data_IF_847753614335
#
_entry.id   IF_847753614335
#
_cell.length_a   1.000
_cell.length_b   1.000
_cell.length_c   1.000
_cell.angle_alpha   90.00
_cell.angle_beta   90.00
_cell.angle_gamma   90.00
#
_symmetry.space_group_name_H-M   'P 1'
#
loop_
_entity.id
_entity.type
_entity.pdbx_description
1 polymer ?
#
# COMPACT_ATOMS: atom_id res chain seq x y z
N UNK A 1 36.76 37.35 -6.10
CA UNK A 1 37.37 36.32 -5.19
C UNK A 1 36.63 34.96 -5.55
N UNK A 2 37.16 33.91 -6.58
CA UNK A 2 36.51 33.62 -7.11
C UNK A 2 36.25 31.87 -6.56
N UNK A 3 35.01 31.33 -6.71
CA UNK A 3 34.46 30.41 -6.49
C UNK A 3 34.86 29.12 -7.83
N UNK A 4 35.02 27.92 -7.03
CA UNK A 4 35.96 26.73 -8.08
C UNK A 4 34.35 26.05 -8.61
N UNK A 5 34.71 26.46 -9.68
CA UNK A 5 34.10 25.24 -10.81
C UNK A 5 34.15 23.82 -9.80
N UNK A 6 32.71 23.35 -9.42
CA UNK A 6 32.62 21.59 -9.87
C UNK A 6 32.86 21.24 -11.31
N UNK A 7 33.78 20.01 -11.45
CA UNK A 7 34.13 19.83 -12.52
C UNK A 7 32.93 18.37 -12.83
N UNK A 8 32.62 17.91 -13.39
CA UNK A 8 31.68 17.07 -14.04
C UNK A 8 32.33 16.05 -14.56
N UNK A 9 32.67 14.92 -14.18
CA UNK A 9 32.75 13.87 -14.71
C UNK A 9 31.90 13.62 -15.89
N UNK A 10 31.85 13.39 -17.10
CA UNK A 10 31.24 12.93 -18.26
C UNK A 10 32.00 11.56 -18.62
N UNK A 11 30.96 10.52 -17.95
CA UNK A 11 31.40 9.07 -18.61
C UNK A 11 30.72 8.73 -19.56
N UNK A 12 31.50 8.74 -20.78
CA UNK A 12 30.33 7.97 -21.58
C UNK A 12 29.72 6.98 -21.90
N UNK A 13 28.87 6.57 -22.77
CA UNK A 13 27.67 5.11 -22.44
C UNK A 13 28.70 3.60 -23.28
N UNK A 14 29.43 4.24 -23.51
CA UNK A 14 30.74 3.37 -24.49
C UNK A 14 31.56 2.62 -23.34
N UNK A 15 32.09 3.24 -21.98
CA UNK A 15 32.94 2.69 -21.03
C UNK A 15 32.31 1.46 -19.60
N UNK A 16 31.36 1.31 -20.13
CA UNK A 16 30.68 0.17 -19.31
C UNK A 16 31.32 -1.16 -19.36
N UNK A 17 31.85 -1.77 -19.29
CA UNK A 17 32.03 -3.34 -19.37
C UNK A 17 30.86 -3.76 -19.86
N UNK A 18 30.44 -4.98 -21.36
CA UNK A 18 29.43 -5.38 -21.70
C UNK A 18 29.68 -7.02 -21.21
N UNK A 19 30.29 -7.28 -20.09
CA UNK A 19 30.22 -8.61 -19.72
C UNK A 19 29.70 -8.80 -18.30
N UNK A 20 28.60 -8.82 -17.99
CA UNK A 20 27.62 -9.09 -16.42
C UNK A 20 27.78 -10.25 -16.83
N UNK A 21 28.12 -11.41 -16.03
CA UNK A 21 27.53 -13.00 -16.06
C UNK A 21 26.14 -13.38 -15.79
N UNK A 22 25.94 -13.65 -16.94
CA UNK A 22 24.22 -14.21 -17.25
C UNK A 22 23.85 -15.26 -15.96
N UNK A 23 24.48 -15.25 -14.93
CA UNK A 23 24.19 -16.52 -14.44
C UNK A 23 24.35 -16.26 -12.64
N UNK A 24 23.38 -15.16 -11.81
CA UNK A 24 23.53 -15.02 -10.80
C UNK A 24 22.28 -16.06 -10.52
N UNK A 25 22.87 -17.54 -10.06
CA UNK A 25 22.18 -18.75 -9.57
C UNK A 25 21.27 -17.84 -8.58
N UNK A 26 19.80 -18.65 -8.56
CA UNK A 26 19.12 -18.39 -7.53
C UNK A 26 19.45 -19.54 -6.16
N UNK A 27 19.56 -18.73 -5.28
CA UNK A 27 19.65 -19.38 -3.91
C UNK A 27 20.77 -19.49 -3.36
N UNK A 28 21.69 -19.17 -2.49
CA UNK A 28 22.65 -19.47 -1.67
C UNK A 28 22.16 -20.52 -1.04
N UNK A 29 22.21 -21.53 -0.55
CA UNK A 29 21.97 -22.38 0.29
C UNK A 29 22.07 -21.44 2.05
N UNK A 30 20.84 -21.80 3.09
CA UNK A 30 20.63 -21.39 3.98
C UNK A 30 22.16 -21.80 5.00
N UNK A 31 23.10 -21.18 4.82
CA UNK A 31 24.03 -20.94 5.73
C UNK A 31 23.36 -20.47 6.91
N UNK A 32 23.12 -21.56 8.05
CA UNK A 32 22.56 -21.30 9.52
C UNK A 32 23.37 -20.29 9.77
N UNK A 33 22.27 -19.41 9.83
CA UNK A 33 23.29 -17.71 10.60
C UNK A 33 23.95 -17.91 11.86
N UNK A 34 25.02 -18.27 12.05
CA UNK A 34 25.60 -18.28 13.20
C UNK A 34 26.44 -17.24 13.63
N UNK A 35 26.24 -16.24 12.94
CA UNK A 35 26.80 -14.88 13.69
C UNK A 35 25.83 -13.86 13.48
N UNK A 36 24.53 -13.98 14.02
CA UNK A 36 24.03 -12.59 14.47
C UNK A 36 23.76 -12.79 16.10
N UNK A 37 23.84 -11.83 16.47
CA UNK A 37 23.05 -11.60 18.45
C UNK A 37 24.44 -11.61 19.29
N UNK A 38 25.31 -11.11 19.21
CA UNK A 38 26.03 -10.80 21.05
C UNK A 38 25.28 -9.85 21.68
N UNK A 39 24.60 -10.15 22.87
CA UNK A 39 23.77 -9.25 23.40
C UNK A 39 22.63 -10.01 24.08
N UNK A 40 22.27 -8.92 25.35
CA UNK A 40 20.99 -9.70 26.36
C UNK A 40 20.10 -10.47 25.32
N UNK A 41 19.91 -10.12 24.01
CA UNK A 41 18.38 -10.62 23.56
C UNK A 41 18.64 -11.86 22.71
N UNK A 42 19.54 -12.35 22.47
CA UNK A 42 20.84 -12.86 21.86
C UNK A 42 19.63 -14.66 21.16
N UNK A 43 19.42 -14.88 22.44
CA UNK A 43 18.82 -16.65 22.31
C UNK A 43 17.37 -16.00 22.04
N UNK A 44 16.33 -15.40 22.35
CA UNK A 44 14.85 -15.46 21.94
C UNK A 44 15.26 -14.47 20.71
N UNK A 45 15.82 -13.57 20.44
CA UNK A 45 15.94 -13.50 18.89
C UNK A 45 16.80 -14.53 17.60
N UNK A 46 17.52 -15.27 18.34
CA UNK A 46 17.29 -16.60 17.28
C UNK A 46 16.25 -17.48 17.56
N UNK A 47 15.59 -17.65 18.60
CA UNK A 47 14.46 -18.41 18.87
C UNK A 47 13.22 -17.74 17.61
N UNK A 48 12.95 -16.83 17.51
CA UNK A 48 12.36 -16.29 16.67
C UNK A 48 12.70 -15.71 15.00
N UNK A 49 14.14 -16.37 15.18
CA UNK A 49 14.51 -16.08 13.59
C UNK A 49 13.93 -17.48 13.24
N UNK A 50 14.28 -18.48 13.81
CA UNK A 50 14.17 -19.73 13.77
C UNK A 50 12.34 -20.44 13.19
N UNK A 51 11.69 -19.47 14.70
CA UNK A 51 10.17 -19.94 14.61
C UNK A 51 9.44 -18.94 13.34
N UNK A 52 10.27 -17.83 12.57
CA UNK A 52 9.55 -17.24 11.13
C UNK A 52 10.09 -18.08 10.15
N UNK A 53 11.51 -18.88 10.17
CA UNK A 53 12.24 -19.14 8.90
C UNK A 53 11.03 -20.62 8.95
N UNK A 54 10.68 -21.27 9.96
CA UNK A 54 9.84 -22.33 10.02
C UNK A 54 8.45 -21.96 9.58
N UNK A 55 7.98 -20.63 9.02
CA UNK A 55 6.49 -20.09 8.75
C UNK A 55 5.78 -20.09 9.94
N UNK A 56 6.08 -20.29 11.54
CA UNK A 56 5.18 -20.08 12.32
C UNK A 56 4.67 -18.38 12.81
N UNK A 57 3.54 -18.46 13.07
CA UNK A 57 2.91 -17.11 13.29
C UNK A 57 3.26 -16.74 14.41
N UNK A 58 3.94 -15.20 14.68
CA UNK A 58 4.62 -14.47 15.67
C UNK A 58 3.18 -13.90 16.12
N UNK A 59 3.37 -13.99 17.67
CA UNK A 59 2.75 -13.17 18.81
C UNK A 59 2.76 -11.66 18.59
N UNK A 60 1.66 -10.60 19.50
CA UNK A 60 2.19 -9.36 19.24
C UNK A 60 3.12 -9.07 20.20
N UNK A 61 3.00 -10.14 21.24
CA UNK A 61 4.46 -9.70 22.23
C UNK A 61 5.94 -10.05 21.13
N UNK A 62 5.78 -11.22 20.58
CA UNK A 62 7.07 -11.12 20.09
C UNK A 62 7.42 -10.03 18.91
N UNK A 63 6.70 -9.82 17.98
CA UNK A 63 6.51 -8.27 17.20
C UNK A 63 6.78 -7.14 18.07
N UNK A 64 6.77 -6.83 18.97
CA UNK A 64 6.57 -6.19 19.62
C UNK A 64 8.32 -6.43 19.81
N UNK A 65 8.62 -7.23 20.74
CA UNK A 65 10.11 -7.90 20.77
C UNK A 65 11.18 -7.78 19.56
N UNK A 66 10.80 -7.64 18.50
CA UNK A 66 11.16 -8.08 17.54
C UNK A 66 11.36 -6.53 16.62
N UNK A 67 10.30 -5.40 16.97
CA UNK A 67 10.66 -4.14 16.76
C UNK A 67 11.79 -3.51 17.46
N UNK A 68 11.83 -3.71 18.78
CA UNK A 68 12.38 -2.84 19.88
C UNK A 68 13.93 -3.47 19.62
N UNK A 69 14.04 -4.87 19.30
CA UNK A 69 15.54 -5.61 19.73
C UNK A 69 16.18 -5.81 18.38
N UNK A 70 15.76 -6.34 17.59
CA UNK A 70 16.52 -6.50 16.15
C UNK A 70 16.89 -6.25 15.37
N UNK A 71 18.32 -5.61 15.15
CA UNK A 71 18.75 -5.20 14.28
C UNK A 71 18.03 -5.12 12.73
N UNK A 72 18.26 -4.12 11.79
CA UNK A 72 18.07 -3.90 10.39
C UNK A 72 18.33 -5.15 9.48
N UNK A 73 19.30 -5.50 9.87
CA UNK A 73 19.40 -6.42 8.64
C UNK A 73 18.93 -7.77 9.08
N UNK A 74 18.75 -8.71 10.41
CA UNK A 74 18.50 -9.45 10.91
C UNK A 74 16.73 -9.47 10.42
N UNK A 75 16.43 -7.91 10.52
CA UNK A 75 14.50 -8.12 10.21
C UNK A 75 14.15 -8.06 8.57
N UNK A 76 15.60 -7.27 7.79
CA UNK A 76 15.29 -7.49 6.47
C UNK A 76 15.43 -8.95 5.98
N UNK A 77 16.38 -9.70 6.25
CA UNK A 77 16.77 -11.46 6.17
C UNK A 77 15.51 -11.99 6.41
N UNK A 78 14.82 -12.14 7.66
CA UNK A 78 13.65 -12.85 7.60
C UNK A 78 12.60 -12.03 7.11
N UNK A 79 12.30 -11.14 6.58
CA UNK A 79 11.30 -10.69 5.85
C UNK A 79 11.44 -11.00 4.36
N UNK A 80 12.96 -11.04 4.07
CA UNK A 80 13.10 -11.70 2.18
C UNK A 80 12.81 -13.21 2.21
N UNK A 81 13.40 -13.58 3.26
CA UNK A 81 12.47 -15.42 3.91
C UNK A 81 11.59 -15.31 3.33
N UNK A 82 10.58 -14.50 4.23
CA UNK A 82 8.98 -14.61 3.92
C UNK A 82 8.80 -14.30 2.75
N UNK A 83 8.95 -13.39 2.65
CA UNK A 83 8.85 -12.96 0.70
C UNK A 83 8.80 -13.99 -0.32
N UNK A 84 10.40 -14.84 -0.09
CA UNK A 84 10.74 -15.62 -0.90
C UNK A 84 10.07 -16.76 -0.71
N UNK A 85 9.65 -17.20 -0.03
CA UNK A 85 8.21 -18.40 0.25
C UNK A 85 6.99 -18.07 -0.60
N UNK A 86 6.67 -16.71 -0.45
CA UNK A 86 5.15 -16.88 -0.54
C UNK A 86 5.10 -16.39 -2.95
N UNK A 87 6.47 -15.78 -3.03
CA UNK A 87 6.88 -15.39 -4.55
C UNK A 87 8.32 -15.83 -4.78
N UNK A 88 8.20 -16.99 -5.07
CA UNK A 88 9.41 -17.81 -5.11
C UNK A 88 10.23 -17.37 -6.50
N UNK A 89 9.47 -16.57 -7.49
CA UNK A 89 9.26 -16.79 -8.94
C UNK A 89 10.80 -15.67 -8.94
N UNK A 90 11.12 -14.71 -7.65
CA UNK A 90 11.62 -13.60 -8.05
C UNK A 90 11.17 -12.76 -8.71
N UNK A 91 9.62 -12.16 -8.81
CA UNK A 91 8.71 -11.79 -9.45
C UNK A 91 8.78 -10.37 -8.74
N UNK A 92 8.72 -8.80 -9.26
CA UNK A 92 8.06 -7.80 -8.50
C UNK A 92 7.21 -7.14 -9.55
N UNK A 93 5.93 -7.08 -8.82
CA UNK A 93 4.74 -6.34 -9.55
C UNK A 93 4.59 -5.10 -9.06
N UNK A 94 4.02 -4.44 -10.35
CA UNK A 94 3.22 -2.88 -10.37
C UNK A 94 2.09 -2.91 -11.08
N UNK A 95 1.78 -1.72 -11.12
CA UNK A 95 0.16 -1.41 -11.60
C UNK A 95 0.43 0.17 -12.31
N UNK A 96 0.01 0.43 -13.76
CA UNK A 96 -0.20 1.42 -14.35
C UNK A 96 -1.74 2.00 -14.08
N UNK A 97 -1.54 3.17 -12.65
CA UNK A 97 -2.49 3.77 -12.22
C UNK A 97 -2.44 5.28 -11.93
N UNK A 98 -3.56 5.76 -11.85
CA UNK A 98 -3.78 7.32 -11.80
C UNK A 98 -4.47 7.13 -10.25
N UNK A 99 -3.83 8.39 -9.52
CA UNK A 99 -4.88 8.50 -8.46
C UNK A 99 -5.34 10.16 -8.24
N UNK A 100 -6.81 9.94 -8.95
CA UNK A 100 -7.82 11.24 -8.97
C UNK A 100 -8.45 11.57 -7.97
N UNK A 101 -8.48 12.59 -7.53
CA UNK A 101 -9.69 13.12 -6.35
C UNK A 101 -10.17 14.43 -7.08
N UNK A 102 -11.79 13.58 -7.22
CA UNK A 102 -12.98 14.03 -7.44
C UNK A 102 -13.51 15.76 -6.93
N UNK A 103 -12.76 15.20 -5.37
CA UNK A 103 -13.25 16.88 -5.09
C UNK A 103 -11.85 16.82 -3.99
N UNK A 104 -11.39 18.28 -3.16
CA UNK A 104 -10.59 18.10 -2.02
C UNK A 104 -11.70 18.60 -0.76
N UNK A 105 -13.05 19.14 -0.93
CA UNK A 105 -13.59 19.55 -0.15
C UNK A 105 -14.04 18.41 0.87
N UNK A 106 -13.60 19.24 2.52
CA UNK A 106 -13.22 17.95 3.26
C UNK A 106 -14.30 18.71 4.72
N UNK A 107 -15.11 18.03 5.36
CA UNK A 107 -15.40 18.22 6.65
C UNK A 107 -14.90 17.79 7.51
N UNK A 108 -13.49 16.97 7.65
CA UNK A 108 -13.20 15.71 8.89
C UNK A 108 -11.83 16.58 9.25
N UNK A 109 -11.42 17.54 8.60
CA UNK A 109 -10.45 18.38 9.50
C UNK A 109 -9.80 17.74 9.62
N UNK A 110 -9.07 16.79 9.47
CA UNK A 110 -7.57 16.02 10.03
C UNK A 110 -6.08 16.48 10.10
N UNK A 111 -5.54 16.63 11.17
CA UNK A 111 -4.68 17.61 11.78
C UNK A 111 -3.31 17.00 10.95
N UNK A 112 -3.03 15.96 9.69
CA UNK A 112 -2.23 15.75 9.03
C UNK A 112 -2.65 15.84 7.24
N UNK A 113 -3.74 16.32 7.13
CA UNK A 113 -3.61 16.56 5.44
C UNK A 113 -3.96 17.55 5.05
N UNK A 114 -2.81 17.68 4.56
CA UNK A 114 -2.51 19.22 3.85
C UNK A 114 -3.42 19.44 2.34
N UNK A 115 -3.91 18.12 1.85
CA UNK A 115 -4.73 18.74 0.29
C UNK A 115 -5.84 19.29 0.96
N UNK A 116 -7.06 18.97 1.83
CA UNK A 116 -8.52 18.91 2.28
C UNK A 116 -8.34 20.66 2.04
N UNK A 117 -9.77 20.76 1.38
CA UNK A 117 -10.12 22.81 1.80
C UNK A 117 -11.59 22.32 2.58
N UNK A 118 -12.32 23.31 3.15
CA UNK A 118 -13.34 23.42 3.60
C UNK A 118 -13.97 23.81 2.97
N UNK A 119 -16.03 23.80 3.07
CA UNK A 119 -16.25 24.17 1.81
C UNK A 119 -16.77 25.35 1.93
N UNK A 120 -16.37 26.25 0.61
CA UNK A 120 -16.20 27.14 0.35
C UNK A 120 -15.37 28.23 0.23
N UNK A 121 -14.29 27.17 0.68
CA UNK A 121 -12.66 28.18 1.03
C UNK A 121 -12.05 28.23 -0.58
N UNK A 122 -10.84 29.00 -0.45
CA UNK A 122 -10.03 29.28 -1.68
C UNK A 122 -9.57 28.28 -2.10
N UNK A 123 -9.72 27.72 -3.73
CA UNK A 123 -8.89 26.65 -4.38
C UNK A 123 -10.09 24.92 -3.50
N UNK A 124 -10.91 25.53 -3.12
CA UNK A 124 -12.12 24.22 -2.71
C UNK A 124 -12.58 24.17 -4.14
N UNK A 125 -12.87 22.63 -4.59
CA UNK A 125 -13.03 22.30 -5.86
C UNK A 125 -14.22 20.53 -6.18
N UNK A 126 -14.99 20.66 -7.10
CA UNK A 126 -15.63 19.69 -7.27
C UNK A 126 -14.56 19.06 -8.65
N UNK A 127 -14.50 18.33 -9.10
CA UNK A 127 -14.19 18.54 -10.47
C UNK A 127 -14.86 18.06 -11.99
N UNK A 128 -15.24 18.96 -12.96
CA UNK A 128 -16.18 18.27 -13.92
C UNK A 128 -15.83 17.56 -14.63
N UNK A 129 -17.09 16.87 -14.92
CA UNK A 129 -16.91 15.89 -15.88
C UNK A 129 -15.50 15.64 -17.18
N UNK A 130 -15.82 16.26 -17.93
CA UNK A 130 -14.96 16.94 -18.41
C UNK A 130 -13.54 16.35 -18.44
N UNK A 131 -13.29 17.23 -17.33
CA UNK A 131 -11.36 16.74 -16.69
C UNK A 131 -11.64 15.64 -16.49
N UNK A 132 -12.55 14.88 -15.68
CA UNK A 132 -12.62 13.58 -15.10
C UNK A 132 -12.23 13.07 -16.10
N UNK A 133 -12.97 12.77 -17.56
CA UNK A 133 -12.97 12.08 -18.62
C UNK A 133 -11.51 12.29 -19.47
N UNK A 134 -10.57 13.87 -19.57
CA UNK A 134 -9.77 13.59 -19.82
C UNK A 134 -8.38 13.07 -19.24
N UNK A 135 -8.57 13.45 -18.07
CA UNK A 135 -7.84 12.39 -16.81
C UNK A 135 -8.05 10.66 -17.15
N UNK A 136 -8.83 10.43 -16.89
CA UNK A 136 -9.25 9.03 -17.68
C UNK A 136 -8.53 8.62 -18.66
N UNK A 137 -9.03 9.82 -19.95
CA UNK A 137 -8.48 9.14 -21.25
C UNK A 137 -6.90 9.05 -21.27
N UNK A 138 -6.13 10.13 -20.18
CA UNK A 138 -4.74 10.00 -20.35
C UNK A 138 -4.21 8.73 -19.83
N UNK A 139 -5.19 8.09 -18.92
CA UNK A 139 -4.37 6.98 -18.06
C UNK A 139 -4.90 5.48 -18.94
N UNK A 140 -5.57 5.30 -19.56
CA UNK A 140 -6.30 4.50 -20.77
C UNK A 140 -5.41 4.57 -21.77
N UNK A 141 -4.80 5.69 -22.38
CA UNK A 141 -3.62 5.79 -23.71
C UNK A 141 -2.27 5.26 -23.44
N UNK A 142 -2.53 5.15 -22.14
CA UNK A 142 -1.10 4.13 -21.56
C UNK A 142 -0.97 2.82 -21.16
N UNK A 143 -2.64 2.55 -21.29
CA UNK A 143 -3.10 0.74 -20.86
C UNK A 143 -2.91 0.97 -19.36
N UNK A 144 -3.56 1.92 -18.77
CA UNK A 144 -3.70 1.91 -17.05
C UNK A 144 -4.84 1.31 -17.17
N UNK A 145 -4.76 0.32 -15.87
CA UNK A 145 -5.74 -1.08 -15.49
C UNK A 145 -6.66 -0.47 -14.27
N UNK A 146 -6.37 0.65 -13.63
CA UNK A 146 -7.04 1.20 -12.27
C UNK A 146 -6.75 2.89 -12.10
N UNK A 147 -7.89 3.21 -11.69
CA UNK A 147 -7.86 4.65 -11.33
C UNK A 147 -8.29 4.01 -9.45
N UNK A 148 -7.03 4.93 -8.74
CA UNK A 148 -7.23 5.44 -7.22
C UNK A 148 -8.16 6.55 -7.19
N UNK A 149 -9.15 6.36 -6.70
CA UNK A 149 -10.25 7.42 -6.55
C UNK A 149 -10.86 7.86 -5.36
N UNK A 150 -9.88 9.07 -5.03
CA UNK A 150 -10.48 9.10 -2.98
C UNK A 150 -10.13 10.70 -3.48
N UNK A 151 -11.94 11.32 -2.46
CA UNK A 151 -11.79 12.60 -2.26
C UNK A 151 -12.10 13.24 -0.58
N UNK A 152 -12.26 14.25 -0.55
CA UNK A 152 -13.12 14.89 0.87
C UNK A 152 -13.90 14.04 0.79
N UNK A 153 -14.29 14.14 2.45
CA UNK A 153 -16.28 14.18 2.60
C UNK A 153 -16.42 15.03 2.24
N UNK A 154 -16.82 15.24 1.43
CA UNK A 154 -18.39 16.62 1.01
C UNK A 154 -19.55 16.54 1.22
N UNK A 155 -20.09 17.75 2.40
CA UNK A 155 -21.04 17.69 2.98
C UNK A 155 -22.53 17.41 1.64
N UNK A 156 -22.10 17.53 0.42
CA UNK A 156 -23.44 17.51 -0.09
C UNK A 156 -22.92 15.94 -1.30
N UNK A 157 -22.15 15.74 -1.70
CA UNK A 157 -22.10 14.77 -2.70
C UNK A 157 -22.33 13.56 -1.93
N UNK A 158 -23.79 12.82 -2.11
CA UNK A 158 -24.50 11.60 -1.88
C UNK A 158 -23.84 10.61 -2.69
N UNK A 159 -24.29 9.20 -2.07
CA UNK A 159 -24.50 8.16 -3.17
C UNK A 159 -24.65 7.99 -4.49
N UNK A 160 -25.94 8.95 -4.82
CA UNK A 160 -26.46 9.12 -6.06
C UNK A 160 -25.32 9.53 -6.87
N UNK A 161 -24.78 10.40 -6.43
CA UNK A 161 -23.73 11.44 -7.29
C UNK A 161 -22.54 10.49 -7.56
N UNK A 162 -21.96 9.97 -6.45
CA UNK A 162 -21.16 8.83 -6.73
C UNK A 162 -21.57 7.65 -7.76
N UNK A 163 -22.79 7.16 -7.30
CA UNK A 163 -23.04 6.27 -8.51
C UNK A 163 -23.54 6.79 -9.66
N UNK A 164 -23.60 7.92 -10.40
CA UNK A 164 -23.55 8.33 -11.50
C UNK A 164 -22.30 8.96 -12.35
N UNK A 165 -21.31 9.02 -11.67
CA UNK A 165 -19.83 8.96 -12.11
C UNK A 165 -18.90 7.87 -12.46
N UNK A 166 -19.48 6.78 -11.72
CA UNK A 166 -18.96 5.51 -11.51
C UNK A 166 -19.92 4.90 -13.02
N UNK A 167 -20.73 4.84 -13.46
CA UNK A 167 -21.37 4.59 -14.38
C UNK A 167 -21.11 4.79 -15.36
N UNK A 168 -21.18 6.36 -15.82
CA UNK A 168 -20.58 7.28 -16.97
C UNK A 168 -18.70 6.96 -16.98
N UNK A 169 -17.77 6.65 -15.62
CA UNK A 169 -16.65 6.27 -16.36
C UNK A 169 -16.23 4.55 -16.39
N UNK A 170 -17.12 3.68 -16.11
CA UNK A 170 -17.16 2.36 -16.80
C UNK A 170 -17.91 2.17 -18.10
N UNK A 171 -18.67 2.82 -18.58
CA UNK A 171 -19.39 3.47 -19.64
C UNK A 171 -18.34 3.25 -20.93
N UNK A 172 -17.40 3.82 -20.72
CA UNK A 172 -16.52 4.86 -21.14
C UNK A 172 -14.82 3.83 -21.19
N UNK A 173 -14.74 4.00 -19.82
CA UNK A 173 -13.17 2.98 -19.85
C UNK A 173 -13.39 1.76 -19.34
N UNK A 174 -14.00 0.22 -19.82
CA UNK A 174 -14.39 -0.52 -19.11
C UNK A 174 -13.21 -1.40 -18.77
N UNK A 175 -11.99 -1.09 -19.01
CA UNK A 175 -10.94 -1.89 -18.78
C UNK A 175 -10.21 -1.64 -17.78
N UNK A 176 -10.35 0.01 -17.01
CA UNK A 176 -10.07 0.76 -15.96
C UNK A 176 -10.76 -0.20 -14.72
N UNK A 177 -10.27 -0.45 -13.37
CA UNK A 177 -11.16 -0.63 -12.37
C UNK A 177 -10.97 0.66 -11.64
N UNK A 178 -12.62 0.74 -11.11
CA UNK A 178 -12.72 1.81 -10.04
C UNK A 178 -12.35 1.27 -8.68
N UNK A 179 -11.14 1.65 -8.55
CA UNK A 179 -10.27 1.79 -6.88
C UNK A 179 -10.86 2.60 -6.03
N UNK A 180 -11.79 2.67 -5.33
CA UNK A 180 -12.37 4.02 -5.36
C UNK A 180 -13.71 4.07 -3.50
N UNK A 181 -13.03 5.26 -2.92
CA UNK A 181 -14.28 5.24 -1.67
C UNK A 181 -13.34 4.28 -0.72
N UNK A 182 -12.77 5.12 0.45
CA UNK A 182 -12.05 4.73 1.62
C UNK A 182 -12.96 4.06 2.40
N UNK A 183 -12.93 2.96 3.36
CA UNK A 183 -13.95 2.78 4.82
C UNK A 183 -14.67 4.54 5.26
N UNK A 184 -13.80 5.26 5.71
CA UNK A 184 -14.08 6.86 5.85
C UNK A 184 -15.46 7.47 4.94
N UNK A 185 -14.46 7.43 3.79
CA UNK A 185 -15.72 8.03 2.42
C UNK A 185 -17.31 6.96 2.33
N UNK A 186 -17.44 5.82 2.41
CA UNK A 186 -18.42 4.91 2.62
C UNK A 186 -19.07 5.23 3.82
N UNK A 187 -18.42 5.30 4.91
CA UNK A 187 -19.23 5.47 6.43
C UNK A 187 -19.71 7.52 6.24
N UNK A 188 -19.06 7.94 5.11
CA UNK A 188 -19.55 9.37 5.44
C UNK A 188 -21.13 9.61 4.95
N UNK A 189 -21.26 8.76 3.42
CA UNK A 189 -21.95 8.22 2.30
C UNK A 189 -23.04 7.83 3.08
N UNK A 190 -22.94 6.70 4.05
CA UNK A 190 -23.85 5.95 4.94
C UNK A 190 -24.50 7.14 5.61
N UNK A 191 -23.97 7.92 6.45
CA UNK A 191 -24.33 9.08 7.14
C UNK A 191 -25.02 10.00 6.22
N UNK A 192 -24.51 10.65 5.97
CA UNK A 192 -25.17 11.44 4.66
C UNK A 192 -26.49 10.99 3.59
N UNK A 193 -26.48 9.70 3.25
CA UNK A 193 -27.85 9.12 2.85
C UNK A 193 -28.89 8.46 3.93
N UNK A 194 -28.43 8.92 5.58
CA UNK A 194 -28.97 7.97 6.24
C UNK A 194 -29.30 6.77 5.78
N UNK A 195 -28.87 5.78 5.90
CA UNK A 195 -28.89 4.24 4.94
C UNK A 195 -27.57 3.66 5.60
N UNK A 196 -27.70 2.02 6.01
CA UNK A 196 -26.66 1.33 6.21
C UNK A 196 -25.95 1.10 4.97
N UNK A 197 -24.16 0.92 5.13
CA UNK A 197 -23.32 0.71 4.13
C UNK A 197 -23.48 -0.47 3.64
N UNK A 198 -23.96 -1.38 3.78
CA UNK A 198 -24.10 -2.43 2.95
C UNK A 198 -24.96 -2.00 1.61
N UNK A 199 -26.26 -0.90 1.89
CA UNK A 199 -27.24 -0.29 0.99
C UNK A 199 -26.61 0.66 0.06
N UNK A 200 -25.30 1.65 0.73
CA UNK A 200 -24.63 2.44 -0.11
C UNK A 200 -23.90 1.09 -0.80
N UNK A 201 -23.26 0.48 -0.22
CA UNK A 201 -22.22 -0.59 -1.35
C UNK A 201 -23.01 -0.72 -1.78
N UNK A 202 -24.01 -1.99 -2.10
CA UNK A 202 -24.75 -2.51 -3.10
C UNK A 202 -24.85 -1.53 -4.65
N UNK A 203 -25.40 0.25 -4.13
CA UNK A 203 -25.81 0.89 -4.89
C UNK A 203 -24.31 0.93 -5.94
N UNK A 204 -22.62 1.62 -5.26
CA UNK A 204 -22.07 1.40 -5.55
C UNK A 204 -21.42 0.33 -6.90
N UNK A 205 -21.25 -0.68 -6.28
CA UNK A 205 -21.47 -2.04 -6.81
C UNK A 205 -22.07 -1.99 -8.40
N UNK A 206 -23.51 -2.25 -8.40
CA UNK A 206 -24.58 -2.08 -9.49
C UNK A 206 -23.66 -0.82 -10.34
N UNK A 207 -23.19 0.27 -9.72
CA UNK A 207 -22.79 1.49 -10.71
C UNK A 207 -21.31 1.22 -10.78
N UNK A 208 -20.31 -0.01 -10.65
CA UNK A 208 -19.28 -0.17 -11.54
C UNK A 208 -17.82 0.10 -10.31
N UNK A 209 -18.69 0.47 -8.56
CA UNK A 209 -17.49 0.03 -8.11
C UNK A 209 -16.94 -0.93 -8.16
N UNK A 210 -14.98 -1.16 -8.41
CA UNK A 210 -14.66 -2.53 -8.51
C UNK A 210 -13.75 -2.99 -7.34
N UNK A 211 -13.73 -1.89 -6.35
CA UNK A 211 -12.32 -2.47 -5.05
C UNK A 211 -12.54 -1.63 -4.37
N UNK A 212 -12.15 -1.66 -2.90
CA UNK A 212 -11.75 -0.29 -1.78
C UNK A 212 -10.40 -0.32 -1.39
N UNK A 213 -10.06 0.89 -1.57
CA UNK A 213 -8.52 1.29 -0.87
C UNK A 213 -8.42 1.26 0.49
N UNK A 214 -7.52 1.12 0.90
CA UNK A 214 -7.65 0.82 2.55
C UNK A 214 -7.07 2.09 2.92
N UNK A 215 -7.09 2.84 2.57
CA UNK A 215 -7.08 4.71 2.90
C UNK A 215 -7.56 4.84 4.19
N UNK A 216 -7.41 6.05 4.87
CA UNK A 216 -8.05 6.01 6.25
C UNK A 216 -8.48 5.36 7.62
N UNK A 217 -7.72 4.71 7.22
CA UNK A 217 -6.75 3.34 8.39
C UNK A 217 -5.53 4.44 9.53
N UNK A 218 -4.87 4.86 8.61
CA UNK A 218 -3.86 5.76 9.36
C UNK A 218 -3.10 4.70 10.31
N UNK A 219 -3.44 4.91 11.46
CA UNK A 219 -3.55 4.15 12.53
C UNK A 219 -4.32 3.56 13.40
N UNK A 220 -5.07 2.35 13.13
CA UNK A 220 -6.25 1.51 13.57
C UNK A 220 -6.50 1.27 15.32
N UNK A 221 -6.27 2.58 16.13
CA UNK A 221 -6.03 2.49 17.29
C UNK A 221 -6.76 3.77 18.08
N UNK A 222 -7.29 3.88 18.37
CA UNK A 222 -8.48 5.05 19.18
C UNK A 222 -7.43 6.32 19.61
N UNK A 223 -6.82 6.00 20.06
CA UNK A 223 -5.48 6.75 21.23
C UNK A 223 -5.06 7.95 20.23
N UNK A 224 -4.81 7.21 19.09
CA UNK A 224 -3.70 7.64 18.18
C UNK A 224 -4.84 8.74 17.20
N UNK A 225 -6.14 7.65 16.74
CA UNK A 225 -7.01 8.17 15.63
C UNK A 225 -7.56 9.52 16.37
N UNK A 226 -7.95 9.96 18.02
CA UNK A 226 -8.39 10.92 18.35
C UNK A 226 -7.59 12.12 18.35
N UNK A 227 -6.13 11.62 18.18
CA UNK A 227 -5.69 13.19 18.51
C UNK A 227 -5.35 13.62 16.98
N UNK A 228 -5.11 12.44 16.05
CA UNK A 228 -4.60 13.14 14.17
C UNK A 228 -5.79 13.48 13.81
N UNK A 229 -7.38 12.63 13.82
CA UNK A 229 -8.19 12.85 12.74
C UNK A 229 -9.85 12.75 14.08
N UNK A 230 -9.84 13.36 14.97
CA UNK A 230 -10.94 13.42 15.77
C UNK A 230 -12.30 13.12 15.24
N UNK A 231 -12.22 13.73 14.08
CA UNK A 231 -14.04 13.40 13.14
C UNK A 231 -14.14 12.09 12.13
N UNK A 232 -12.80 11.91 12.20
CA UNK A 232 -12.78 10.53 11.20
C UNK A 232 -13.46 9.42 11.73
N UNK A 233 -14.19 8.79 11.04
CA UNK A 233 -14.47 7.30 11.52
C UNK A 233 -13.44 6.41 12.01
N UNK A 234 -14.47 5.48 13.24
CA UNK A 234 -13.73 4.99 14.50
C UNK A 234 -12.79 3.64 14.19
N UNK A 235 -11.86 3.26 14.84
CA UNK A 235 -11.55 2.31 14.16
C UNK A 235 -12.20 0.80 14.07
N UNK A 236 -13.07 0.60 15.19
CA UNK A 236 -13.92 -0.55 14.94
C UNK A 236 -14.99 -0.21 14.07
N UNK A 237 -15.03 0.96 12.75
CA UNK A 237 -15.87 1.24 12.11
C UNK A 237 -15.55 1.25 11.04
N UNK A 238 -14.04 1.38 10.87
CA UNK A 238 -13.13 0.81 9.80
C UNK A 238 -13.45 -0.31 9.47
N UNK A 239 -13.09 -0.92 10.36
CA UNK A 239 -12.66 -2.61 10.03
C UNK A 239 -14.19 -3.18 9.89
N UNK A 240 -15.13 -2.62 10.59
CA UNK A 240 -16.37 -2.84 10.04
C UNK A 240 -17.44 -2.70 8.47
N UNK A 241 -16.36 -1.48 8.08
CA UNK A 241 -16.65 -1.14 6.62
C UNK A 241 -16.31 -1.83 5.67
N UNK A 242 -14.61 -2.34 5.87
CA UNK A 242 -14.00 -3.41 5.41
C UNK A 242 -14.34 -4.92 5.14
N UNK A 243 -15.27 -5.19 6.42
CA UNK A 243 -16.16 -6.16 6.60
C UNK A 243 -17.00 -6.42 5.60
N UNK A 244 -17.97 -5.45 5.51
CA UNK A 244 -19.16 -5.44 5.08
C UNK A 244 -18.53 -5.27 3.26
N UNK A 245 -17.69 -4.22 2.98
CA UNK A 245 -16.95 -4.82 1.35
C UNK A 245 -16.69 -6.37 0.72
N UNK A 246 -15.89 -6.99 1.93
CA UNK A 246 -15.37 -7.98 1.79
C UNK A 246 -16.47 -9.40 1.70
N UNK A 247 -17.93 -8.43 2.72
CA UNK A 247 -18.77 -9.75 2.61
C UNK A 247 -19.69 -9.68 1.27
N UNK A 248 -19.35 -8.32 0.83
CA UNK A 248 -20.28 -7.52 -0.57
C UNK A 248 -19.08 -8.16 -1.55
N UNK A 249 -18.25 -9.22 -1.76
CA UNK A 249 -17.84 -9.54 -2.81
C UNK A 249 -16.30 -8.78 -2.97
N UNK A 250 -16.06 -7.69 -2.90
CA UNK A 250 -15.09 -6.93 -3.38
C UNK A 250 -13.94 -7.23 -2.37
N UNK A 251 -12.65 -6.70 -3.04
CA UNK A 251 -11.56 -6.64 -2.00
C UNK A 251 -11.01 -5.43 -1.59
N UNK A 252 -10.08 -5.44 -0.89
CA UNK A 252 -9.98 -4.20 -0.81
C UNK A 252 -8.52 -3.95 -0.41
N UNK A 253 -7.23 -3.01 -0.43
CA UNK A 253 -6.07 -3.24 0.27
C UNK A 253 -5.98 -2.41 1.73
N UNK A 254 -4.99 -2.96 2.49
CA UNK A 254 -4.90 -2.72 3.61
C UNK A 254 -3.27 -2.05 4.15
N UNK A 255 -3.64 -0.27 5.19
CA UNK A 255 -2.84 0.94 4.92
C UNK A 255 -2.13 1.08 6.13
N UNK A 256 -0.95 1.57 6.46
CA UNK A 256 -0.41 1.97 7.69
C UNK A 256 -0.22 3.42 7.35
N UNK A 257 -0.36 4.61 8.35
CA UNK A 257 0.65 5.76 7.82
C UNK A 257 1.46 5.46 9.55
N UNK A 258 2.52 6.20 9.93
CA UNK A 258 3.26 5.67 11.09
C UNK A 258 4.09 7.24 10.87
N UNK A 259 4.86 7.56 12.31
CA UNK A 259 5.89 8.31 12.30
C UNK A 259 5.29 9.66 12.91
N UNK A 260 4.40 9.71 13.87
CA UNK A 260 3.37 10.80 14.29
C UNK A 260 3.08 10.53 15.82
N UNK A 261 2.49 10.38 16.26
CA UNK A 261 2.42 10.29 17.86
C UNK A 261 1.92 8.52 18.65
N UNK A 262 2.43 7.59 17.55
CA UNK A 262 1.94 6.20 17.97
C UNK A 262 2.94 6.13 18.45
N UNK A 263 3.03 4.81 19.70
CA UNK A 263 4.15 4.00 19.99
C UNK A 263 3.98 2.67 18.92
N UNK A 264 5.27 1.93 19.63
CA UNK A 264 5.54 0.90 18.72
C UNK A 264 4.73 -0.77 19.12
N UNK A 265 4.25 -0.52 20.28
CA UNK A 265 3.05 -1.21 20.43
C UNK A 265 2.01 -0.91 19.84
N UNK A 266 1.41 0.20 19.60
CA UNK A 266 0.58 0.48 18.38
C UNK A 266 0.59 0.15 17.35
N UNK A 267 1.87 0.05 16.32
CA UNK A 267 1.93 -0.12 15.27
C UNK A 267 1.90 -1.86 15.31
N UNK A 268 2.04 -2.78 16.39
CA UNK A 268 1.55 -4.00 16.77
C UNK A 268 0.03 -4.12 16.95
N UNK A 269 -0.52 -3.09 16.97
CA UNK A 269 -2.24 -3.56 17.25
C UNK A 269 -2.88 -3.26 16.19
N UNK A 270 -2.36 -2.17 15.71
CA UNK A 270 -2.45 -1.78 14.23
C UNK A 270 -2.75 -3.08 13.03
N UNK A 271 -1.53 -3.73 13.21
CA UNK A 271 -1.23 -4.86 12.14
C UNK A 271 -1.98 -6.20 12.28
N UNK A 272 -2.35 -6.55 13.96
CA UNK A 272 -2.86 -7.28 14.63
C UNK A 272 -4.76 -7.15 13.91
N UNK A 273 -4.99 -6.03 13.80
CA UNK A 273 -6.57 -5.75 13.94
C UNK A 273 -6.34 -5.52 12.16
N UNK A 274 -5.59 -5.73 11.69
CA UNK A 274 -5.60 -6.32 9.82
C UNK A 274 -5.61 -7.53 10.10
N UNK A 275 -4.35 -7.88 10.42
CA UNK A 275 -4.41 -9.84 10.49
C UNK A 275 -5.24 -10.33 11.13
N UNK A 276 -5.98 -9.92 11.80
CA UNK A 276 -7.39 -11.05 12.47
C UNK A 276 -8.77 -10.21 11.25
N UNK A 277 -8.88 -9.28 11.14
CA UNK A 277 -9.89 -9.66 10.08
C UNK A 277 -9.57 -9.70 8.57
N UNK A 278 -8.52 -9.97 8.21
CA UNK A 278 -7.90 -10.58 7.09
C UNK A 278 -8.04 -12.40 7.33
N UNK A 279 -7.63 -12.79 8.39
CA UNK A 279 -8.49 -14.23 9.00
C UNK A 279 -9.22 -14.38 8.56
N UNK A 280 -10.44 -13.45 9.24
CA UNK A 280 -11.95 -13.91 8.80
C UNK A 280 -12.47 -13.54 7.75
N UNK A 281 -11.62 -12.55 6.78
CA UNK A 281 -12.34 -12.57 5.56
C UNK A 281 -11.68 -12.84 4.28
N UNK A 282 -10.40 -12.80 4.63
CA UNK A 282 -9.30 -12.76 3.38
C UNK A 282 -9.50 -11.95 2.40
N UNK A 283 -9.91 -10.94 2.17
CA UNK A 283 -10.36 -9.60 1.77
C UNK A 283 -9.35 -8.89 1.43
N UNK A 284 -8.06 -8.96 2.15
CA UNK A 284 -7.37 -7.47 1.61
C UNK A 284 -6.34 -8.07 1.03
N UNK A 285 -5.75 -7.49 -0.50
CA UNK A 285 -5.36 -8.19 -1.68
C UNK A 285 -3.57 -7.42 -1.20
N UNK A 286 -3.39 -6.30 -0.95
CA UNK A 286 -2.16 -6.29 -0.47
C UNK A 286 -2.16 -5.07 0.69
N UNK A 287 -1.07 -5.16 1.76
CA UNK A 287 -0.89 -4.11 2.45
C UNK A 287 0.52 -3.14 2.10
N UNK A 288 0.53 -1.51 2.59
CA UNK A 288 1.13 -0.69 2.00
C UNK A 288 1.02 -0.06 3.52
N UNK A 289 3.00 0.63 3.59
CA UNK A 289 2.93 1.92 5.17
C UNK A 289 3.89 2.75 4.10
N UNK A 290 3.28 4.16 5.19
CA UNK A 290 4.07 5.27 4.84
C UNK A 290 4.57 6.03 6.36
N UNK A 291 5.44 7.05 6.02
CA UNK A 291 5.59 7.86 7.09
C UNK A 291 4.87 9.22 6.32
N UNK A 292 4.40 9.91 7.99
CA UNK A 292 3.72 10.84 8.19
C UNK A 292 4.44 11.69 7.30
N UNK A 293 3.94 12.58 6.53
CA UNK A 293 4.73 13.86 6.05
C UNK A 293 4.00 15.17 6.53
N UNK A 294 5.20 15.62 7.57
CA UNK A 294 4.97 16.63 8.46
C UNK A 294 4.81 18.16 7.89
N UNK A 295 4.81 18.35 6.56
CA UNK A 295 5.15 19.76 5.98
C UNK A 295 4.21 20.12 5.52
N UNK A 296 3.11 21.35 5.90
CA UNK A 296 2.07 22.34 5.19
C UNK A 296 1.13 21.50 6.01
N UNK A 297 0.88 20.76 6.71
CA UNK A 297 -0.08 20.04 7.50
C UNK A 297 -0.92 21.07 8.00
N UNK A 298 -2.45 20.82 8.61
CA UNK A 298 -2.94 21.74 9.62
C UNK A 298 -2.12 22.10 11.16
N UNK A 299 -1.55 20.88 11.47
CA UNK A 299 -1.42 20.36 13.34
C UNK A 299 0.47 20.20 13.43
N UNK A 300 1.23 20.69 11.91
CA UNK A 300 2.61 20.41 12.01
C UNK A 300 3.20 20.18 13.45
N UNK A 301 2.84 20.93 14.00
CA UNK A 301 3.40 21.43 15.51
C UNK A 301 3.27 19.48 16.65
N UNK A 302 2.54 18.61 16.08
CA UNK A 302 2.00 17.69 16.47
C UNK A 302 3.14 16.47 16.08
N UNK A 303 3.76 17.35 15.03
CA UNK A 303 4.91 16.10 14.31
C UNK A 303 6.31 16.49 13.44
N UNK A 304 6.95 16.97 14.49
CA UNK A 304 8.42 17.94 14.96
C UNK A 304 9.30 16.82 13.91
N UNK A 305 9.30 15.56 13.82
CA UNK A 305 10.54 15.50 12.96
C UNK A 305 9.54 14.21 12.14
N UNK A 306 10.15 13.97 10.72
CA UNK A 306 10.20 13.13 9.67
C UNK A 306 10.67 11.76 10.50
N UNK A 307 9.82 10.47 9.73
CA UNK A 307 10.51 9.45 10.47
C UNK A 307 11.63 9.35 9.32
N UNK A 308 12.34 8.57 9.74
CA UNK A 308 14.02 7.97 8.80
C UNK A 308 13.80 7.11 8.31
N UNK A 309 14.13 6.86 6.67
CA UNK A 309 14.38 6.02 5.85
C UNK A 309 14.40 4.15 6.72
N UNK A 310 15.68 5.03 7.40
CA UNK A 310 15.92 3.58 8.25
C UNK A 310 14.86 2.92 9.37
N UNK A 311 13.71 4.07 9.44
CA UNK A 311 12.64 3.38 10.65
C UNK A 311 11.39 2.79 9.38
N UNK A 312 11.21 3.57 8.30
CA UNK A 312 10.83 2.87 7.19
C UNK A 312 11.06 1.36 6.84
N UNK A 313 12.04 1.17 6.82
CA UNK A 313 12.77 -0.10 6.03
C UNK A 313 12.33 -1.47 7.21
N UNK A 314 12.64 -1.25 8.54
CA UNK A 314 12.39 -1.39 9.90
C UNK A 314 10.86 -2.27 10.13
N UNK A 315 9.81 -1.02 9.76
CA UNK A 315 8.46 -1.28 9.92
C UNK A 315 8.06 -2.02 8.78
N UNK A 316 8.51 -1.52 7.48
CA UNK A 316 7.89 -2.55 6.44
C UNK A 316 8.75 -3.94 6.50
N UNK A 317 9.65 -4.04 6.84
CA UNK A 317 9.95 -5.86 7.19
C UNK A 317 9.22 -6.35 8.29
N UNK A 318 8.97 -5.73 9.31
CA UNK A 318 8.05 -6.23 10.23
C UNK A 318 6.55 -6.44 10.17
N UNK A 319 6.39 -5.34 9.23
CA UNK A 319 4.78 -5.69 8.33
C UNK A 319 4.97 -7.37 7.69
N UNK A 320 5.59 -7.81 6.76
CA UNK A 320 6.07 -8.42 5.73
C UNK A 320 5.59 -9.63 7.31
N UNK A 321 6.20 -10.01 7.98
CA UNK A 321 6.70 -10.54 9.27
C UNK A 321 5.61 -11.18 9.48
N UNK A 322 4.74 -10.23 10.32
CA UNK A 322 3.65 -10.08 10.78
C UNK A 322 2.04 -10.46 10.34
N UNK A 323 2.45 -9.78 8.87
CA UNK A 323 1.02 -9.96 8.61
C UNK A 323 1.21 -10.64 7.42
N UNK A 324 1.58 -12.13 8.12
CA UNK A 324 1.49 -13.71 7.57
C UNK A 324 0.46 -14.18 6.90
N UNK A 325 -0.37 -13.43 7.08
CA UNK A 325 -2.05 -13.73 5.87
C UNK A 325 -2.55 -12.63 4.83
N UNK A 326 -1.51 -11.82 4.29
CA UNK A 326 -1.69 -11.08 3.32
C UNK A 326 -0.81 -11.55 2.62
N UNK A 327 -0.76 -11.12 1.29
CA UNK A 327 0.07 -11.97 0.17
C UNK A 327 1.42 -10.89 -0.42
N UNK A 328 0.71 -9.98 -0.54
CA UNK A 328 1.35 -8.77 -1.46
C UNK A 328 1.79 -7.69 -0.44
N UNK A 329 3.09 -7.13 -0.75
CA UNK A 329 3.78 -6.17 0.32
C UNK A 329 4.02 -4.81 -0.77
N UNK A 330 3.24 -3.86 -0.30
CA UNK A 330 3.90 -2.81 -1.74
C UNK A 330 4.77 -1.99 -0.63
N UNK A 331 5.23 -1.31 -1.26
CA UNK A 331 6.58 -0.21 -1.42
C UNK A 331 5.85 1.38 -1.45
N UNK A 332 6.37 1.89 -0.48
CA UNK A 332 5.74 3.44 -0.61
C UNK A 332 6.55 4.33 -1.56
N UNK A 333 7.39 4.36 -2.59
CA UNK A 333 8.30 5.29 -3.47
C UNK A 333 7.73 6.67 -3.52
N UNK A 334 6.30 6.90 -3.46
CA UNK A 334 6.00 7.98 -3.51
C UNK A 334 6.37 9.01 -2.26
N UNK A 335 6.11 8.27 -1.27
CA UNK A 335 6.54 9.19 0.00
C UNK A 335 7.82 9.06 0.22
N UNK A 336 8.32 8.10 0.42
CA UNK A 336 10.19 7.72 0.60
C UNK A 336 10.88 7.53 -0.41
N UNK A 337 10.81 7.95 -1.49
CA UNK A 337 11.67 8.04 -2.82
C UNK A 337 12.21 6.90 -3.55
N UNK A 338 12.69 6.49 -5.14
CA UNK A 338 12.90 5.42 -5.45
C UNK A 338 14.54 4.43 -4.85
N UNK A 339 15.12 5.09 -3.95
CA UNK A 339 16.40 4.61 -3.31
C UNK A 339 15.72 3.34 -2.42
N UNK A 340 14.67 4.41 -0.87
CA UNK A 340 14.40 3.67 -0.53
C UNK A 340 13.37 2.41 -0.48
N UNK A 341 12.03 2.70 -1.32
CA UNK A 341 11.38 1.66 -1.95
C UNK A 341 12.38 0.51 -2.84
N UNK A 342 13.57 0.80 -3.38
CA UNK A 342 14.29 -0.17 -4.12
C UNK A 342 14.73 -1.03 -2.82
N UNK A 343 15.10 -0.60 -1.77
CA UNK A 343 15.70 -1.23 -0.19
C UNK A 343 14.73 -2.90 -0.08
N UNK A 344 13.14 -1.99 0.01
CA UNK A 344 11.98 -2.42 0.53
C UNK A 344 12.00 -3.88 0.04
N UNK A 345 12.30 -3.82 -1.46
CA UNK A 345 12.20 -5.31 -2.22
C UNK A 345 13.16 -6.32 -1.70
N UNK A 346 14.31 -5.83 -0.77
CA UNK A 346 14.85 -6.95 -0.13
C UNK A 346 14.72 -6.65 1.42
N UNK A 347 13.59 -6.42 1.96
CA UNK A 347 12.86 -6.47 2.96
C UNK A 347 11.69 -6.64 3.07
N UNK A 348 11.30 -7.73 2.37
CA UNK A 348 9.61 -8.15 2.03
C UNK A 348 8.60 -7.83 1.64
N UNK A 349 8.97 -6.52 0.49
CA UNK A 349 8.45 -6.03 -0.30
C UNK A 349 8.01 -6.99 -1.64
N UNK A 350 7.36 -7.56 -2.39
CA UNK A 350 6.74 -7.84 -3.95
C UNK A 350 5.89 -7.39 -4.79
N UNK A 351 6.05 -6.09 -4.65
CA UNK A 351 5.28 -4.82 -5.45
C UNK A 351 5.74 -3.87 -5.22
N UNK A 352 5.76 -3.02 -6.60
CA UNK A 352 6.93 -1.94 -6.44
C UNK A 352 5.48 -0.57 -6.33
N UNK A 353 3.89 -1.15 -6.22
CA UNK A 353 3.24 -0.02 -6.27
C UNK A 353 2.49 0.69 -7.64
N UNK A 354 1.65 1.54 -7.48
CA UNK A 354 1.30 2.17 -8.94
C UNK A 354 2.50 3.35 -9.19
N UNK A 355 2.20 3.33 -10.66
CA UNK A 355 2.67 4.55 -11.25
C UNK A 355 2.48 6.11 -10.69
N UNK A 356 1.15 5.81 -10.62
CA UNK A 356 0.20 7.70 -9.29
C UNK A 356 0.82 8.07 -10.75
N UNK A 357 0.45 8.39 -11.66
CA UNK A 357 0.47 9.39 -13.34
C UNK A 357 0.40 10.59 -12.54
N UNK A 358 -0.42 11.24 -11.28
CA UNK A 358 -0.68 12.33 -10.57
C UNK A 358 -0.77 12.06 -9.35
N UNK A 359 -0.27 12.74 -8.69
CA UNK A 359 -0.68 12.55 -6.78
C UNK A 359 -0.45 13.78 -6.10
N UNK A 360 -1.99 14.18 -5.78
CA UNK A 360 -2.22 15.52 -5.37
C UNK A 360 -2.31 15.61 -4.13
N UNK A 361 -2.28 14.59 -2.81
CA UNK A 361 -2.78 14.28 -1.16
C UNK A 361 -1.14 14.72 -0.75
N UNK A 362 -0.21 13.94 -0.95
CA UNK A 362 1.34 14.33 -0.71
C UNK A 362 2.17 14.92 -1.29
N UNK A 363 1.81 15.16 -2.48
CA UNK A 363 2.31 16.48 -3.19
C UNK A 363 2.00 17.71 -2.09
N UNK A 364 0.57 18.07 -1.85
CA UNK A 364 0.67 19.00 -1.31
C UNK A 364 1.06 18.95 0.55
N UNK A 365 2.19 18.36 1.24
CA UNK A 365 2.58 17.83 1.58
C UNK A 365 4.18 18.27 1.24
N UNK A 366 4.04 18.70 0.18
CA UNK A 366 5.75 18.58 -0.62
C UNK A 366 6.69 17.42 -0.96
N UNK A 367 6.03 16.44 -1.08
CA UNK A 367 6.13 15.33 -1.61
C UNK A 367 6.32 14.94 -2.48
N UNK A 368 7.01 15.02 -3.98
CA UNK A 368 6.95 14.91 -5.07
C UNK A 368 7.83 13.69 -6.02
N UNK A 369 7.48 12.35 -5.39
CA UNK A 369 8.50 11.52 -6.15
C UNK A 369 7.72 10.52 -7.16
N UNK A 370 7.45 11.02 -8.23
CA UNK A 370 6.70 10.09 -9.67
C UNK A 370 7.79 9.91 -10.41
N UNK A 371 7.26 8.64 -10.69
CA UNK A 371 8.44 7.78 -11.77
C UNK A 371 7.46 7.53 -13.07
N UNK A 372 8.18 7.38 -14.13
CA UNK A 372 7.91 6.85 -15.39
C UNK A 372 8.15 5.62 -15.31
N UNK A 373 7.13 4.27 -15.88
CA UNK A 373 7.64 2.91 -15.97
C UNK A 373 8.59 2.67 -16.18
N UNK A 374 9.67 3.10 -16.81
CA UNK A 374 10.71 3.07 -17.03
C UNK A 374 11.59 2.46 -15.50
N UNK A 375 11.55 3.87 -15.17
CA UNK A 375 12.71 4.09 -13.94
C UNK A 375 12.13 3.04 -13.00
N UNK A 376 10.75 2.39 -12.56
CA UNK A 376 10.29 1.54 -11.60
C UNK A 376 10.74 0.44 -12.17
N UNK A 377 10.31 0.01 -13.40
CA UNK A 377 11.41 -1.42 -14.00
C UNK A 377 12.31 -1.46 -13.50
N UNK A 378 13.42 -0.30 -13.93
CA UNK A 378 14.93 -0.07 -13.71
C UNK A 378 15.42 -0.50 -12.54
N UNK A 379 14.54 0.11 -11.29
CA UNK A 379 14.54 -0.28 -10.33
C UNK A 379 14.66 -1.53 -9.40
N UNK A 380 13.43 -2.08 -9.94
CA UNK A 380 12.96 -3.35 -9.51
C UNK A 380 14.47 -4.62 -10.04
N UNK A 381 14.36 -4.32 -11.20
CA UNK A 381 15.73 -4.83 -11.90
C UNK A 381 17.24 -4.93 -11.51
N UNK A 382 17.41 -3.45 -11.18
CA UNK A 382 18.36 -3.36 -10.13
C UNK A 382 18.82 -4.16 -8.31
N UNK A 383 17.21 -4.28 -8.38
CA UNK A 383 17.29 -4.98 -6.82
C UNK A 383 17.42 -6.55 -6.98
N UNK A 384 17.78 -7.32 -7.99
CA UNK A 384 17.96 -8.48 -8.77
C UNK A 384 16.61 -8.91 -9.04
N UNK A 385 15.29 -8.39 -9.43
CA UNK A 385 14.11 -8.99 -9.72
C UNK A 385 13.03 -9.22 -11.02
N UNK A 386 12.63 -9.25 -11.46
CA UNK A 386 11.99 -9.09 -12.76
C UNK A 386 10.61 -8.53 -12.75
N UNK A 387 10.85 -7.48 -12.97
CA UNK A 387 9.36 -6.79 -12.95
C UNK A 387 8.01 -7.26 -14.02
N UNK A 388 7.02 -7.30 -12.83
CA UNK A 388 5.93 -7.73 -14.17
C UNK A 388 4.86 -7.12 -13.52
N UNK A 389 4.09 -6.22 -15.06
CA UNK A 389 2.79 -5.26 -14.40
C UNK A 389 1.59 -6.33 -13.99
N UNK A 390 0.67 -6.18 -13.58
CA UNK A 390 -0.29 -6.39 -12.79
C UNK A 390 -1.67 -5.87 -13.10
N UNK A 391 -2.79 -6.24 -12.97
CA UNK A 391 -4.06 -5.67 -12.55
C UNK A 391 -4.32 -5.61 -11.14
N UNK A 392 -5.59 -4.99 -10.74
CA UNK A 392 -5.73 -4.50 -9.28
C UNK A 392 -5.93 -5.42 -8.25
N UNK A 393 -6.37 -6.90 -8.30
CA UNK A 393 -6.22 -7.84 -8.24
C UNK A 393 -5.14 -9.09 -8.04
N UNK A 394 -3.90 -8.51 -8.09
CA UNK A 394 -2.64 -8.77 -8.81
C UNK A 394 -2.75 -10.40 -9.77
N UNK A 395 -3.50 -10.05 -10.36
CA UNK A 395 -3.73 -10.73 -11.58
C UNK A 395 -2.43 -10.26 -12.67
N UNK A 396 -1.70 -11.44 -13.14
CA UNK A 396 -0.48 -11.00 -14.37
C UNK A 396 -1.40 -11.45 -15.80
N UNK A 397 -2.18 -11.69 -16.05
CA UNK A 397 -2.75 -11.93 -17.34
C UNK A 397 -3.78 -10.67 -17.63
N UNK A 398 -3.33 -10.24 -18.50
CA UNK A 398 -4.23 -8.99 -18.78
C UNK A 398 -5.83 -8.88 -19.74
N UNK A 399 -5.66 -10.45 -20.43
CA UNK A 399 -6.79 -11.44 -20.73
C UNK A 399 -7.72 -11.73 -19.61
N UNK A 400 -7.51 -11.60 -18.25
CA UNK A 400 -8.72 -11.60 -16.96
C UNK A 400 -8.65 -10.48 -16.38
N UNK A 401 -9.47 -9.71 -17.06
CA UNK A 401 -9.97 -7.79 -16.54
C UNK A 401 -11.51 -7.72 -15.65
N UNK A 402 -11.59 -9.46 -15.43
CA UNK A 402 -12.72 -9.23 -14.37
C UNK A 402 -12.58 -9.70 -13.04
N UNK A 403 -13.57 -8.87 -12.41
CA UNK A 403 -13.46 -8.45 -10.95
C UNK A 403 -13.50 -10.06 -10.60
N UNK A 404 -12.83 -10.62 -9.75
CA UNK A 404 -13.56 -12.31 -9.38
C UNK A 404 -15.09 -12.45 -8.62
N UNK A 405 -15.75 -12.75 -9.51
CA UNK A 405 -17.22 -12.77 -9.36
C UNK A 405 -17.73 -13.85 -8.32
N UNK A 406 -17.65 -13.82 -7.11
CA UNK A 406 -18.17 -14.55 -5.92
C UNK A 406 -17.62 -14.18 -4.89
N UNK A 407 -18.24 -14.32 -3.98
CA UNK A 407 -18.10 -14.45 -2.24
C UNK A 407 -16.32 -14.54 -2.23
N UNK A 408 -15.67 -14.00 -1.06
CA UNK A 408 -14.44 -14.17 -0.83
C UNK A 408 -14.21 -15.59 -0.11
N UNK A 409 -14.38 -16.82 -1.06
CA UNK A 409 -14.36 -17.83 -0.28
C UNK A 409 -12.99 -18.30 -0.05
N UNK A 410 -12.72 -19.06 1.54
CA UNK A 410 -11.12 -19.45 2.08
C UNK A 410 -10.56 -20.40 1.16
N UNK A 411 -11.54 -21.30 0.03
CA UNK A 411 -11.11 -22.16 -0.43
C UNK A 411 -10.18 -21.96 -1.64
N UNK A 412 -10.14 -20.46 -2.26
CA UNK A 412 -9.36 -19.90 -3.38
C UNK A 412 -7.92 -19.72 -2.92
N UNK A 413 -7.90 -19.20 -1.67
CA UNK A 413 -6.45 -18.84 -0.92
C UNK A 413 -5.87 -19.80 -0.83
N UNK A 414 -6.32 -21.65 -0.77
CA UNK A 414 -5.67 -22.61 -0.53
C UNK A 414 -5.21 -23.33 -0.96
N UNK A 415 -5.53 -23.00 -2.73
CA UNK A 415 -5.33 -23.62 -4.24
C UNK A 415 -3.91 -23.36 -4.64
N UNK A 416 -3.40 -21.95 -4.50
CA UNK A 416 -1.85 -21.82 -4.32
C UNK A 416 -0.46 -22.25 -3.96
N UNK A 417 -1.46 -23.31 -2.72
CA UNK A 417 -0.29 -24.26 -2.31
C UNK A 417 -0.23 -25.62 -2.87
N UNK A 418 1.12 -25.34 -3.83
CA UNK A 418 2.08 -26.42 -4.22
C UNK A 418 1.14 -28.06 -4.54
N UNK A 419 0.86 -27.95 -5.66
CA UNK A 419 1.07 -29.71 -6.36
C UNK A 419 2.08 -29.97 -6.35
N UNK A 420 2.25 -31.74 -5.40
CA UNK A 420 3.70 -31.91 -5.23
C UNK A 420 3.88 -32.84 -6.40
N UNK A 421 5.19 -32.27 -6.61
CA UNK A 421 5.84 -33.16 -7.86
C UNK A 421 5.43 -34.30 -7.71
N UNK A 422 4.97 -35.07 -8.65
CA UNK A 422 4.40 -36.43 -9.06
C UNK A 422 6.05 -36.93 -9.53
N UNK A 423 6.34 -38.24 -8.85
CA UNK A 423 7.67 -38.71 -9.17
C UNK A 423 7.52 -39.69 -10.14
N UNK A 424 7.94 -39.69 -11.03
CA UNK A 424 8.30 -40.57 -12.11
C UNK A 424 8.93 -42.11 -11.81
N UNK A 425 7.81 -42.84 -11.77
CA UNK A 425 8.40 -44.12 -11.84
C UNK A 425 9.22 -45.22 -13.16
#
# INVERSE_FOLDING_TARGET
>A
MDSPTAAHLDLHPQDLPQDLPQNLHPGLPPERASRATQGPHAQELERLAGKIEDGVRITPAEGLFLHDHADLLLLGRLADTVRARKHPEGRVTYIVDRNLNPTNVCITDCGFCAFYRRPGAEGAYVMERPELHRRMQELADIGGRQVLMQGGHHPRLKTAWWCELFEDLRQRFPLINLHALSAPELDHLAKLDKRPVEAVLRDLIAAGLGSVPGAGAEMLVERVRTIIAPKKTSTDRWLAVHRAVHEAGLRSSATMMFGHVETHAERIEHMERLRALQDDTGGFTAFACWTMQPEGVPQQELYPRKATPGTYLRVQALARIYLDNIDNMQTSYVTQGLKAAQMTLRMGCNDFGGTMLEENVVSAAGCFHLAPIEKLEQQIRRAGFTPVRRNSWYGLDDARLGAPTGPCNRAEAATHKGAPAGGVA
#
